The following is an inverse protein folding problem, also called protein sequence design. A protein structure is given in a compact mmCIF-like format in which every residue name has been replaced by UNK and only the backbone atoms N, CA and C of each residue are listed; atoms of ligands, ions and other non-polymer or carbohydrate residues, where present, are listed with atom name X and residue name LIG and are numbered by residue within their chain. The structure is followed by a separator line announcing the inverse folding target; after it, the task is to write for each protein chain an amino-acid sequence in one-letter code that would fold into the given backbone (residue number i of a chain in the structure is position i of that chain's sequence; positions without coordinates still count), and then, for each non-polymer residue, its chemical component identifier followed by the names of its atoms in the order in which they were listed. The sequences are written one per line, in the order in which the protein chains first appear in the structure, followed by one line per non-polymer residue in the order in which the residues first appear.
data_IF_840566323811
#
_entry.id   IF_840566323811
#
_cell.length_a   1.000
_cell.length_b   1.000
_cell.length_c   1.000
_cell.angle_alpha   90.00
_cell.angle_beta   90.00
_cell.angle_gamma   90.00
#
_symmetry.space_group_name_H-M   'P 1'
#
loop_
_entity.id
_entity.type
_entity.pdbx_description
1 polymer ?
#
# COMPACT_ATOMS: atom_id res chain seq x y z
N UNK A 1 -3.12 3.43 7.26
CA UNK A 1 -4.31 2.79 7.35
C UNK A 1 -3.92 1.51 6.55
N UNK A 2 -2.63 1.02 5.83
CA UNK A 2 -2.30 -0.20 5.10
C UNK A 2 -2.08 -1.33 6.20
N UNK A 3 -2.35 -2.21 5.64
CA UNK A 3 -1.55 -3.31 6.79
C UNK A 3 -0.58 -3.30 6.51
N UNK A 4 0.70 -3.32 5.82
CA UNK A 4 1.80 -2.99 5.46
C UNK A 4 1.94 -1.68 4.42
N UNK A 5 3.27 -0.88 4.55
CA UNK A 5 3.49 -0.08 3.36
C UNK A 5 3.51 -0.79 2.09
N UNK A 6 3.16 -0.91 1.62
CA UNK A 6 3.15 -1.86 -0.10
C UNK A 6 4.21 -1.13 -1.00
N UNK A 7 4.80 -2.12 -1.99
CA UNK A 7 4.99 -1.49 -2.95
C UNK A 7 3.62 -0.91 -3.88
N UNK A 8 3.46 -0.14 -4.33
CA UNK A 8 2.51 0.29 -5.46
C UNK A 8 2.66 0.44 -6.62
N UNK A 9 3.01 -0.38 -7.38
CA UNK A 9 3.61 -0.70 -8.69
C UNK A 9 3.39 -2.17 -9.16
N UNK A 10 3.11 -3.12 -8.20
CA UNK A 10 3.69 -4.65 -8.75
C UNK A 10 2.37 -5.21 -7.92
N UNK A 11 1.72 -4.98 -7.34
CA UNK A 11 0.30 -5.61 -6.74
C UNK A 11 -0.86 -5.11 -7.23
N UNK A 12 -1.96 -6.45 -7.53
CA UNK A 12 -2.99 -6.22 -8.45
C UNK A 12 -3.81 -5.18 -7.92
N UNK A 13 -4.83 -4.53 -8.75
CA UNK A 13 -5.48 -3.44 -7.73
C UNK A 13 -6.74 -3.98 -6.60
N UNK A 14 -6.56 -5.23 -6.48
CA UNK A 14 -7.10 -6.20 -5.90
C UNK A 14 -6.86 -6.31 -4.49
N UNK A 15 -5.10 -6.45 -4.68
CA UNK A 15 -4.23 -7.34 -3.76
C UNK A 15 -4.36 -5.29 -2.81
N UNK A 16 -4.18 -4.41 -3.72
CA UNK A 16 -4.01 -3.14 -3.00
C UNK A 16 -5.24 -2.26 -1.99
N UNK A 17 -6.60 -3.02 -2.48
CA UNK A 17 -7.66 -3.09 -1.81
C UNK A 17 -7.88 -4.03 -0.06
N UNK A 18 -6.88 -5.26 -0.63
CA UNK A 18 -6.73 -6.09 0.70
C UNK A 18 -5.79 -5.49 1.95
N UNK A 19 -4.96 -4.47 1.11
CA UNK A 19 -4.06 -3.87 2.13
C UNK A 19 -4.45 -2.92 2.76
N UNK A 20 -5.63 -2.42 2.54
CA UNK A 20 -6.05 -1.19 2.70
C UNK A 20 -7.07 -1.73 3.75
N UNK A 21 -8.28 -2.93 3.26
CA UNK A 21 -8.87 -3.24 4.11
C UNK A 21 -8.62 -3.75 5.17
N UNK A 22 -7.88 -4.89 5.47
CA UNK A 22 -7.10 -5.63 6.59
C UNK A 22 -6.37 -4.40 7.32
N UNK A 23 -5.47 -3.44 6.97
CA UNK A 23 -5.14 -2.35 7.70
C UNK A 23 -5.93 -1.59 8.58
N UNK A 24 -6.91 -1.14 7.68
CA UNK A 24 -7.84 -0.62 8.38
C UNK A 24 -9.15 -1.27 9.68
N UNK A 25 -9.30 -2.62 9.55
CA UNK A 25 -10.19 -3.50 10.13
C UNK A 25 -9.14 -3.81 11.26
N UNK A 26 -7.61 -3.47 11.53
CA UNK A 26 -6.91 -3.96 12.25
C UNK A 26 -6.67 -2.63 13.46
N UNK A 27 -6.57 -1.31 12.84
CA UNK A 27 -6.42 0.09 13.18
C UNK A 27 -8.09 0.56 14.03
N UNK A 28 -9.40 0.07 13.45
CA UNK A 28 -10.49 0.25 13.67
C UNK A 28 -10.54 -0.82 15.42
N UNK A 29 -10.51 -1.97 15.29
CA UNK A 29 -10.34 -3.12 16.10
C UNK A 29 -9.32 -2.45 17.38
N UNK A 30 -8.41 -2.09 17.12
CA UNK A 30 -7.11 -1.82 17.76
C UNK A 30 -7.43 -0.27 18.86
N UNK A 31 -7.85 0.36 17.56
CA UNK A 31 -7.87 1.92 18.15
C UNK A 31 -8.90 2.72 17.98
N UNK A 32 -9.98 1.77 17.23
CA UNK A 32 -11.43 2.63 17.01
C UNK A 32 -11.58 3.67 16.29
N UNK A 33 -10.15 3.44 15.70
CA UNK A 33 -10.28 5.22 14.04
C UNK A 33 -9.95 4.31 12.29
N UNK A 34 -10.63 5.24 11.72
CA UNK A 34 -10.34 4.26 10.76
C UNK A 34 -9.58 5.85 9.77
N UNK A 35 -8.11 5.68 9.47
CA UNK A 35 -7.22 6.52 8.99
C UNK A 35 -7.59 6.78 7.33
N UNK A 36 -7.79 8.21 7.20
CA UNK A 36 -8.49 8.94 5.87
C UNK A 36 -7.07 9.37 5.13
N UNK A 37 -5.83 9.09 5.62
CA UNK A 37 -4.55 9.79 5.01
C UNK A 37 -3.90 8.32 5.09
N UNK A 38 -3.63 8.72 3.36
CA UNK A 38 -2.54 7.30 3.48
C UNK A 38 -0.85 7.57 3.33
N UNK A 39 -0.23 7.06 3.38
CA UNK A 39 1.57 7.42 3.86
C UNK A 39 2.09 6.54 3.49
N UNK A 40 2.83 6.61 2.13
CA UNK A 40 4.07 5.83 1.87
C UNK A 40 4.91 6.96 1.02
N UNK A 41 6.00 6.54 2.15
CA UNK A 41 7.28 7.06 2.82
C UNK A 41 8.49 6.88 1.75
N UNK A 42 8.55 5.48 1.68
CA UNK A 42 9.64 5.44 1.23
C UNK A 42 9.23 4.35 -0.21
N UNK A 43 8.15 3.87 -0.64
CA UNK A 43 7.91 3.42 -1.38
C UNK A 43 7.81 4.13 -2.87
N UNK A 44 8.70 2.69 -4.27
CA UNK A 44 9.59 3.37 -5.15
C UNK A 44 9.04 3.86 -6.18
N UNK A 45 7.34 4.42 -6.57
CA UNK A 45 6.47 5.03 -7.09
C UNK A 45 5.66 4.94 -6.80
N UNK A 46 4.44 5.31 -7.18
CA UNK A 46 3.17 5.21 -7.37
C UNK A 46 2.43 5.17 -8.30
N UNK A 47 1.60 4.27 -8.66
CA UNK A 47 0.47 4.25 -9.76
C UNK A 47 -0.72 5.02 -9.57
N UNK A 48 -0.94 5.91 -10.86
CA UNK A 48 -1.94 6.56 -10.75
C UNK A 48 -3.16 5.57 -10.06
N UNK A 49 -3.50 4.47 -10.82
CA UNK A 49 -4.45 3.96 -10.95
C UNK A 49 -4.94 3.50 -8.82
N UNK A 50 -3.54 4.24 -8.10
CA UNK A 50 -4.05 3.76 -6.28
C UNK A 50 -5.00 5.11 -6.60
N UNK A 51 -5.07 6.07 -6.67
CA UNK A 51 -6.17 7.35 -6.10
C UNK A 51 -7.38 6.72 -6.34
N UNK A 52 -7.79 6.15 -7.53
CA UNK A 52 -9.33 5.57 -7.59
C UNK A 52 -9.89 4.63 -6.38
N UNK A 53 -8.67 3.85 -6.21
CA UNK A 53 -8.96 2.90 -4.91
C UNK A 53 -9.18 3.43 -3.25
N UNK A 54 -8.17 4.64 -3.66
CA UNK A 54 -7.90 5.45 -2.09
C UNK A 54 -9.77 5.79 -1.69
N UNK A 55 -9.76 6.48 -3.12
CA UNK A 55 -10.92 7.36 -3.08
C UNK A 55 -12.37 6.49 -2.64
N UNK A 56 -12.55 5.47 -3.33
CA UNK A 56 -13.25 4.53 -2.72
C UNK A 56 -13.21 3.92 -1.36
N UNK A 57 -12.09 4.30 -0.96
CA UNK A 57 -12.22 3.73 0.77
C UNK A 57 -12.46 5.20 1.07
N UNK A 58 -12.72 6.50 0.78
CA UNK A 58 -12.94 7.47 1.64
C UNK A 58 -11.40 8.27 2.28
N UNK A 59 -10.47 7.73 1.77
CA UNK A 59 -9.45 8.81 1.86
C UNK A 59 -9.41 10.01 1.76
N UNK A 60 -8.42 11.22 2.11
CA UNK A 60 -8.84 12.29 2.13
C UNK A 60 -7.42 12.87 1.75
N UNK A 61 -6.62 12.29 1.62
CA UNK A 61 -4.86 12.81 1.06
C UNK A 61 -4.32 11.29 1.64
N UNK A 62 -3.07 12.00 0.19
CA UNK A 62 -2.11 11.01 0.26
C UNK A 62 -0.67 11.85 -0.06
N UNK A 63 0.56 11.29 1.36
CA UNK A 63 1.92 11.65 1.58
C UNK A 63 2.61 10.44 0.90
N UNK A 64 3.77 10.97 0.10
CA UNK A 64 4.79 10.40 -0.09
C UNK A 64 6.07 11.16 -0.25
N UNK A 65 6.95 10.62 -0.33
CA UNK A 65 8.94 11.42 -0.32
C UNK A 65 9.00 11.18 -1.45
N UNK A 66 8.70 9.87 -2.07
CA UNK A 66 9.42 9.80 -3.33
C UNK A 66 8.37 9.55 -4.70
N UNK A 67 8.53 10.10 -5.79
CA UNK A 67 10.01 10.25 -6.37
C UNK A 67 10.63 11.80 -6.08
N UNK A 68 11.68 11.68 -5.70
CA UNK A 68 12.45 12.95 -5.43
C UNK A 68 12.38 13.96 -6.45
N UNK A 69 12.38 15.36 -6.07
CA UNK A 69 12.10 16.29 -7.45
C UNK A 69 13.25 16.33 -8.51
N UNK A 70 14.30 15.77 -8.26
CA UNK A 70 15.49 15.33 -9.60
C UNK A 70 14.97 14.62 -10.37
N UNK A 71 13.93 13.31 -10.10
CA UNK A 71 13.48 12.10 -10.78
C UNK A 71 12.07 12.75 -10.89
N UNK A 72 11.57 13.60 -10.78
CA UNK A 72 10.23 13.80 -11.14
C UNK A 72 9.75 15.43 -10.88
N UNK A 73 9.63 16.01 -11.98
CA UNK A 73 9.60 17.11 -11.70
C UNK A 73 7.82 17.10 -11.41
N UNK A 74 7.39 17.94 -10.40
CA UNK A 74 5.82 17.73 -10.05
C UNK A 74 5.10 19.57 -10.20
N UNK A 75 4.08 19.87 -10.18
CA UNK A 75 3.68 21.11 -10.75
C UNK A 75 3.24 22.04 -9.40
N UNK A 76 3.64 21.47 -8.56
CA UNK A 76 4.35 21.63 -6.80
C UNK A 76 4.05 20.50 -6.19
N UNK A 77 4.47 21.09 -5.10
CA UNK A 77 4.77 19.60 -3.85
C UNK A 77 3.29 19.22 -3.04
N UNK A 78 2.25 20.16 -3.02
CA UNK A 78 0.86 20.26 -2.93
C UNK A 78 0.10 19.89 -4.37
N UNK A 79 -0.41 18.92 -4.41
CA UNK A 79 -1.41 18.89 -5.56
C UNK A 79 -2.43 18.27 -5.70
N UNK A 80 -3.66 18.43 -6.55
CA UNK A 80 -4.84 17.26 -6.88
C UNK A 80 -4.20 16.00 -7.44
N UNK A 81 -4.09 14.95 -7.56
CA UNK A 81 -3.98 14.16 -7.84
C UNK A 81 -4.85 13.37 -8.31
N UNK A 82 -5.06 13.09 -10.19
CA UNK A 82 -6.41 12.81 -10.78
C UNK A 82 -6.31 11.08 -11.09
N UNK A 83 -7.55 10.00 -10.69
CA UNK A 83 -7.10 8.92 -11.12
C UNK A 83 -7.52 8.79 -12.40
N UNK A 84 -7.41 7.45 -13.00
CA UNK A 84 -7.91 6.88 -14.24
C UNK A 84 -9.41 6.86 -14.54
N UNK A 85 -10.57 6.86 -13.90
CA UNK A 85 -11.54 7.30 -13.49
C UNK A 85 -12.21 8.43 -12.96
N UNK A 86 -11.51 9.94 -13.12
CA UNK A 86 -11.67 11.08 -12.68
C UNK A 86 -11.74 11.36 -11.29
N UNK A 87 -11.60 10.40 -10.10
CA UNK A 87 -11.39 10.72 -8.89
C UNK A 87 -10.29 11.33 -8.80
N UNK A 88 -10.16 12.30 -7.45
CA UNK A 88 -9.16 12.84 -6.92
C UNK A 88 -8.83 13.03 -5.76
N UNK A 89 -7.89 13.22 -5.18
CA UNK A 89 -7.06 12.85 -3.95
C UNK A 89 -5.98 13.95 -3.76
N UNK A 90 -5.86 14.98 -2.70
CA UNK A 90 -5.21 15.95 -2.00
C UNK A 90 -3.54 14.76 -2.29
N UNK A 91 -2.52 15.45 -2.50
CA UNK A 91 -1.71 14.77 -2.57
C UNK A 91 -0.68 15.53 -2.18
N UNK A 92 0.61 14.83 -1.35
CA UNK A 92 1.66 16.02 -0.71
C UNK A 92 2.98 14.95 -1.24
N UNK A 93 3.78 16.09 -1.67
CA UNK A 93 5.28 15.36 -1.54
C UNK A 93 6.11 15.94 -0.62
N UNK A 94 6.26 14.98 0.30
CA UNK A 94 7.38 15.58 1.20
C UNK A 94 8.14 15.59 1.43
N UNK A 95 9.19 16.49 2.00
CA UNK A 95 10.37 16.42 2.18
C UNK A 95 11.02 15.32 3.18
N UNK A 96 12.11 14.15 2.95
CA UNK A 96 12.64 13.69 3.80
C UNK A 96 12.58 14.05 5.10
N UNK A 97 11.74 12.72 5.80
CA UNK A 97 11.20 12.13 7.17
C UNK A 97 12.25 12.23 8.10
N UNK A 98 13.60 12.13 8.29
CA UNK A 98 15.13 11.49 8.88
C UNK A 98 15.33 12.91 8.87
N UNK A 99 15.87 13.28 10.48
CA UNK A 99 16.86 14.51 11.07
C UNK A 99 18.01 13.48 11.81
N UNK A 100 19.34 14.16 11.89
CA UNK A 100 20.38 13.66 12.76
C UNK A 100 19.85 14.08 14.51
N UNK A 101 20.28 13.25 15.21
CA UNK A 101 19.75 13.59 16.46
C UNK A 101 20.24 14.61 17.35
N UNK A 102 19.35 15.78 17.71
CA UNK A 102 19.57 16.93 18.30
C UNK A 102 19.34 17.70 17.31
N UNK A 103 18.79 17.76 16.07
CA UNK A 103 19.43 18.48 14.87
C UNK A 103 17.82 18.99 14.16
N UNK A 104 16.48 18.29 14.49
CA UNK A 104 15.78 18.72 14.42
C UNK A 104 14.67 20.63 14.08
N UNK A 105 15.53 20.63 14.97
CA UNK A 105 15.14 22.66 14.81
C UNK A 105 16.00 23.08 14.19
N UNK A 106 17.28 22.97 13.37
CA UNK A 106 17.69 23.20 12.54
C UNK A 106 16.93 23.13 10.65
N UNK A 107 16.34 21.84 10.86
CA UNK A 107 15.09 21.76 9.68
C UNK A 107 14.19 22.29 9.68
N UNK A 108 13.39 21.88 11.00
CA UNK A 108 12.34 23.11 11.02
C UNK A 108 12.59 24.81 10.88
N UNK A 109 13.77 25.32 11.25
CA UNK A 109 13.91 26.72 10.70
C UNK A 109 14.47 26.73 9.42
N UNK A 110 14.75 25.71 8.56
CA UNK A 110 14.85 25.62 6.95
C UNK A 110 13.68 25.96 6.28
N UNK A 111 12.61 25.20 7.08
CA UNK A 111 11.06 25.58 6.67
C UNK A 111 10.38 26.74 6.76
N UNK A 112 10.65 27.36 8.10
CA UNK A 112 10.18 28.93 8.54
C UNK A 112 10.97 29.58 7.81
N UNK A 113 12.46 29.67 7.32
CA UNK A 113 13.14 30.37 6.46
C UNK A 113 12.82 30.58 4.72
N UNK A 114 11.91 29.67 4.15
CA UNK A 114 11.02 29.80 3.39
C UNK A 114 9.96 29.65 3.07
N UNK A 115 9.26 29.29 4.31
CA UNK A 115 7.52 29.44 4.35
C UNK A 115 6.92 30.47 3.89
N UNK A 116 6.19 31.15 2.97
CA UNK A 116 5.31 32.44 2.48
C UNK A 116 5.05 33.06 3.93
N UNK A 117 4.83 34.55 4.25
CA UNK A 117 4.37 34.55 4.81
C UNK A 117 2.64 34.80 4.35
N UNK A 118 1.88 34.23 5.84
CA UNK A 118 0.34 33.93 5.68
C UNK A 118 0.15 32.69 5.30
N UNK A 119 1.09 31.44 4.62
CA UNK A 119 0.63 30.19 4.68
C UNK A 119 1.57 29.44 5.63
N UNK A 120 1.30 27.94 5.08
CA UNK A 120 1.79 27.01 6.07
C UNK A 120 2.71 25.70 5.50
N UNK A 121 3.32 25.23 5.80
CA UNK A 121 4.28 23.76 5.67
C UNK A 121 4.02 22.83 6.36
N UNK A 122 4.60 21.68 5.20
CA UNK A 122 4.70 20.33 6.56
C UNK A 122 6.02 20.14 6.76
N UNK A 123 6.58 20.06 8.00
CA UNK A 123 8.00 19.16 7.87
C UNK A 123 7.67 17.87 8.55
N UNK A 124 8.38 17.19 7.92
CA UNK A 124 8.57 15.58 8.92
C UNK A 124 9.63 15.36 9.34
N UNK A 125 10.02 14.83 10.24
CA UNK A 125 11.26 15.15 11.13
C UNK A 125 11.28 14.11 12.08
N UNK A 126 12.10 13.40 12.79
CA UNK A 126 12.73 12.24 13.73
C UNK A 126 14.08 11.89 12.95
N UNK A 127 14.80 11.02 14.31
CA UNK A 127 15.93 9.92 13.69
C UNK A 127 15.38 9.12 12.79
N UNK A 128 15.89 9.49 11.87
CA UNK A 128 15.58 8.35 10.56
C UNK A 128 16.32 6.78 10.81
N UNK A 129 17.03 6.26 9.62
CA UNK A 129 17.89 5.15 9.39
C UNK A 129 16.91 3.61 10.04
N UNK A 130 15.73 3.18 9.71
CA UNK A 130 15.09 2.63 10.22
C UNK A 130 14.53 2.07 11.57
N UNK A 131 14.98 2.99 12.51
CA UNK A 131 15.04 2.52 13.72
C UNK A 131 14.48 3.65 14.76
N UNK A 132 14.79 4.78 13.68
CA UNK A 132 14.54 5.82 14.69
C UNK A 132 12.91 6.40 15.02
N UNK A 133 13.08 8.02 15.58
CA UNK A 133 11.96 8.14 16.08
C UNK A 133 12.04 9.73 16.81
N UNK A 134 11.21 10.61 17.22
CA UNK A 134 11.21 11.70 18.16
C UNK A 134 12.67 11.23 19.21
N UNK A 135 13.75 12.17 19.17
CA UNK A 135 14.29 12.04 20.46
C UNK A 135 13.97 13.49 21.54
N UNK A 136 14.10 13.03 22.86
CA UNK A 136 13.73 13.88 24.06
C UNK A 136 14.28 15.03 23.85
N UNK A 137 15.72 14.98 23.36
CA UNK A 137 16.48 16.09 23.21
C UNK A 137 15.94 17.24 22.02
N UNK A 138 15.28 16.53 20.91
CA UNK A 138 14.59 17.44 19.57
C UNK A 138 13.36 17.60 20.56
N UNK A 139 12.04 16.97 21.27
CA UNK A 139 11.04 17.37 21.56
C UNK A 139 11.33 18.68 22.60
N UNK A 140 12.64 18.71 22.88
CA UNK A 140 12.81 19.87 24.05
C UNK A 140 13.43 21.36 23.67
N UNK A 141 14.00 21.03 22.13
CA UNK A 141 14.66 22.05 21.27
C UNK A 141 13.79 22.94 20.91
N UNK A 142 12.43 21.76 20.15
CA UNK A 142 11.06 22.41 19.26
C UNK A 142 10.08 22.89 20.47
N UNK A 143 10.28 23.00 21.57
CA UNK A 143 10.02 23.39 22.67
C UNK A 143 9.97 24.84 22.76
N UNK A 144 11.12 25.05 23.09
CA UNK A 144 12.53 26.28 22.98
C UNK A 144 12.11 27.00 21.77
N UNK A 145 11.90 26.24 20.65
CA UNK A 145 11.86 27.14 19.25
C UNK A 145 10.48 27.45 19.01
N UNK A 146 9.47 27.19 19.51
CA UNK A 146 7.97 27.14 19.23
C UNK A 146 8.17 28.28 19.91
N UNK A 147 8.34 28.85 21.40
CA UNK A 147 8.26 29.81 22.32
C UNK A 147 9.14 31.04 21.95
N UNK A 148 10.65 30.51 21.40
CA UNK A 148 10.97 31.91 20.20
C UNK A 148 10.39 32.26 19.49
N UNK A 149 9.73 31.47 18.60
CA UNK A 149 9.13 32.62 17.31
C UNK A 149 7.67 32.41 17.44
N UNK A 150 7.17 32.22 18.38
CA UNK A 150 5.43 32.88 18.48
C UNK A 150 5.57 34.61 18.37
N UNK A 151 6.54 35.10 19.02
CA UNK A 151 6.27 36.39 19.08
C UNK A 151 6.60 37.29 17.45
N UNK A 152 7.77 36.23 16.77
CA UNK A 152 7.52 36.45 15.27
C UNK A 152 6.32 36.70 14.29
N UNK A 153 5.30 36.07 15.07
CA UNK A 153 4.25 35.51 14.07
C UNK A 153 4.05 34.06 13.76
N UNK A 154 5.24 33.50 13.68
CA UNK A 154 5.35 32.13 13.86
C UNK A 154 4.83 31.14 14.39
N UNK A 155 4.07 30.00 14.40
CA UNK A 155 3.39 28.88 15.44
C UNK A 155 3.72 27.98 14.52
N UNK A 156 4.36 26.90 15.30
CA UNK A 156 5.01 25.69 15.19
C UNK A 156 4.15 24.89 15.80
N UNK A 157 3.36 23.94 15.34
CA UNK A 157 2.28 23.04 15.94
C UNK A 157 2.73 21.09 15.75
N UNK A 158 2.95 20.62 17.11
CA UNK A 158 3.07 19.33 16.30
C UNK A 158 1.60 18.79 15.63
N UNK A 159 1.76 18.38 14.86
CA UNK A 159 0.31 17.89 14.45
C UNK A 159 0.46 16.84 13.41
N UNK A 160 -0.49 16.15 12.92
CA UNK A 160 -0.95 14.95 12.03
C UNK A 160 -1.14 15.69 10.70
N UNK A 161 -0.50 14.36 9.69
CA UNK A 161 -0.96 14.37 8.47
C UNK A 161 -2.17 15.31 7.99
N UNK A 162 -3.32 14.64 8.93
CA UNK A 162 -5.05 15.57 8.62
C UNK A 162 -5.01 17.00 9.00
N UNK A 163 -4.55 16.88 9.81
CA UNK A 163 -4.63 18.73 10.05
C UNK A 163 -4.13 19.77 9.08
N UNK A 164 -2.68 19.41 8.37
CA UNK A 164 -2.05 20.10 6.82
C UNK A 164 -3.06 19.64 6.05
N UNK A 165 -3.70 18.41 5.81
CA UNK A 165 -4.71 18.56 4.73
C UNK A 165 -6.00 19.49 4.92
N UNK A 166 -6.29 19.94 5.92
CA UNK A 166 -7.51 20.43 6.41
C UNK A 166 -7.25 22.00 5.91
N UNK A 167 -5.96 22.41 6.31
CA UNK A 167 -5.21 24.06 5.70
C UNK A 167 -5.02 23.59 3.82
N UNK A 168 -4.72 22.45 3.28
CA UNK A 168 -4.71 22.39 2.06
C UNK A 168 -6.31 22.41 1.46
N UNK A 169 -7.26 21.75 2.09
CA UNK A 169 -8.69 21.98 1.63
C UNK A 169 -8.75 23.14 1.16
N UNK A 170 -8.72 24.34 2.13
CA UNK A 170 -8.82 25.73 1.19
C UNK A 170 -7.89 26.40 0.25
N UNK A 171 -7.60 25.41 -0.07
CA UNK A 171 -6.37 26.42 -1.45
C UNK A 171 -6.68 25.45 -2.60
N UNK A 172 -6.58 26.58 -3.94
CA UNK A 172 -6.83 25.96 -4.90
C UNK A 172 -4.98 25.39 -5.31
N UNK A 173 -5.11 23.88 -5.53
CA UNK A 173 -3.62 23.08 -6.07
C UNK A 173 -3.85 22.84 -7.29
N UNK A 174 -2.60 22.70 -8.03
CA UNK A 174 -2.60 22.48 -9.54
C UNK A 174 -2.70 20.68 -9.52
N UNK A 175 -3.43 20.11 -10.34
CA UNK A 175 -3.77 19.21 -11.02
C UNK A 175 -2.45 17.91 -11.54
N UNK A 176 -2.61 17.08 -11.40
CA UNK A 176 -1.50 15.93 -11.97
C UNK A 176 -2.18 14.47 -11.71
N UNK A 177 -2.06 14.30 -13.32
CA UNK A 177 -2.97 13.05 -13.62
C UNK A 177 -1.69 12.04 -14.67
N UNK A 178 -0.61 11.82 -13.65
CA UNK A 178 0.56 10.73 -14.28
C UNK A 178 0.97 9.97 -12.80
N UNK A 179 1.66 8.90 -12.99
CA UNK A 179 2.07 8.17 -12.09
C UNK A 179 3.17 8.86 -11.39
N UNK A 180 3.16 8.80 -10.12
CA UNK A 180 4.39 9.00 -9.23
C UNK A 180 5.86 8.29 -9.62
N UNK A 181 6.21 8.32 -10.59
CA UNK A 181 7.56 7.24 -10.89
C UNK A 181 8.63 8.03 -12.01
N UNK A 182 9.77 8.11 -12.08
CA UNK A 182 10.37 6.57 -11.59
C UNK A 182 10.76 6.91 -10.39
N UNK A 183 10.83 6.24 -9.41
CA UNK A 183 12.26 5.86 -8.26
C UNK A 183 12.55 4.44 -8.29
N UNK A 184 13.99 4.46 -7.73
CA UNK A 184 14.63 3.32 -8.10
C UNK A 184 14.45 2.31 -8.84
N UNK A 185 13.97 2.22 -10.27
CA UNK A 185 13.60 1.16 -10.87
C UNK A 185 14.20 0.31 -11.33
N UNK A 186 15.78 -0.07 -11.20
CA UNK A 186 16.28 -1.10 -10.95
C UNK A 186 16.27 -2.35 -10.46
N UNK A 187 15.51 -2.36 -9.06
CA UNK A 187 14.88 -2.99 -7.83
C UNK A 187 13.90 -3.69 -8.52
N UNK A 188 13.27 -3.41 -9.78
CA UNK A 188 12.24 -4.27 -10.59
C UNK A 188 12.43 -5.11 -11.17
N UNK A 189 13.88 -5.18 -11.71
CA UNK A 189 14.12 -6.30 -12.59
C UNK A 189 14.80 -7.14 -11.64
N UNK A 190 15.60 -7.09 -10.36
CA UNK A 190 16.01 -7.88 -9.55
C UNK A 190 14.99 -8.82 -9.20
N UNK A 191 15.91 -9.91 -7.93
CA UNK A 191 15.10 -11.04 -7.06
C UNK A 191 14.03 -11.45 -7.83
N UNK A 192 14.31 -11.68 -9.17
CA UNK A 192 13.26 -12.44 -10.18
C UNK A 192 12.18 -13.40 -9.89
N UNK A 193 13.07 -14.10 -9.04
CA UNK A 193 11.97 -15.87 -7.92
C UNK A 193 10.83 -15.06 -7.19
N UNK A 194 11.22 -14.38 -6.46
CA UNK A 194 10.62 -14.04 -5.14
C UNK A 194 9.24 -12.99 -6.32
N UNK A 195 9.10 -12.17 -7.40
CA UNK A 195 8.61 -11.75 -7.98
C UNK A 195 7.74 -12.65 -8.97
N UNK A 196 8.48 -13.73 -9.39
CA UNK A 196 7.58 -14.57 -10.45
C UNK A 196 6.55 -15.82 -9.18
N UNK A 197 7.04 -15.90 -8.37
CA UNK A 197 6.36 -16.97 -7.13
C UNK A 197 5.30 -15.50 -6.87
N UNK A 198 5.57 -14.38 -6.18
CA UNK A 198 4.59 -13.65 -5.80
C UNK A 198 3.20 -13.40 -6.48
N UNK A 199 3.73 -13.28 -8.09
CA UNK A 199 2.55 -12.63 -8.89
C UNK A 199 1.79 -14.50 -8.99
N UNK A 200 2.74 -15.34 -9.21
CA UNK A 200 2.14 -16.74 -9.22
C UNK A 200 0.84 -17.28 -7.71
N UNK A 201 1.50 -16.59 -6.80
CA UNK A 201 0.83 -16.70 -5.13
C UNK A 201 -0.61 -15.95 -5.55
N UNK A 202 -0.69 -14.56 -5.76
CA UNK A 202 -1.70 -13.58 -5.94
C UNK A 202 -2.61 -14.12 -6.78
N UNK A 203 -2.47 -14.60 -8.27
CA UNK A 203 -3.57 -15.00 -9.00
C UNK A 203 -3.80 -16.15 -8.66
N UNK A 204 -3.39 -16.76 -7.97
CA UNK A 204 -3.83 -18.72 -7.22
C UNK A 204 -4.43 -18.05 -5.77
N UNK A 205 -4.33 -17.54 -5.19
CA UNK A 205 -5.08 -16.80 -4.19
C UNK A 205 -6.81 -16.27 -4.62
N UNK A 206 -6.67 -15.20 -5.65
CA UNK A 206 -7.79 -15.20 -6.50
C UNK A 206 -8.70 -15.73 -6.96
N UNK A 207 -7.99 -16.68 -7.67
CA UNK A 207 -8.75 -17.89 -8.27
C UNK A 207 -9.04 -18.78 -6.86
N UNK A 208 -8.66 -19.03 -6.42
CA UNK A 208 -8.75 -20.16 -5.40
C UNK A 208 -10.39 -19.45 -4.28
N UNK A 209 -9.78 -18.41 -4.35
CA UNK A 209 -11.12 -17.85 -3.36
C UNK A 209 -12.42 -17.44 -4.26
N UNK A 210 -12.62 -17.48 -5.36
CA UNK A 210 -13.65 -17.41 -6.09
C UNK A 210 -13.96 -18.74 -6.72
N UNK A 211 -13.21 -19.63 -6.64
CA UNK A 211 -13.89 -20.87 -6.43
C UNK A 211 -14.36 -21.32 -5.25
N UNK A 212 -13.70 -21.11 -3.46
CA UNK A 212 -14.33 -21.46 -2.95
C UNK A 212 -16.14 -20.84 -2.60
N UNK A 213 -15.83 -19.52 -2.73
CA UNK A 213 -16.74 -18.96 -3.30
C UNK A 213 -18.27 -19.42 -3.83
N UNK A 214 -17.64 -19.79 -5.32
CA UNK A 214 -18.41 -20.69 -5.67
C UNK A 214 -19.36 -22.18 -5.04
N UNK A 215 -18.24 -22.58 -4.36
CA UNK A 215 -18.52 -23.68 -4.08
C UNK A 215 -19.51 -23.65 -2.22
N UNK A 216 -19.41 -22.69 -1.97
CA UNK A 216 -20.03 -22.26 -1.32
C UNK A 216 -21.15 -21.54 -1.07
N UNK A 217 -21.57 -21.01 -2.21
CA UNK A 217 -22.64 -20.25 -2.65
C UNK A 217 -23.87 -21.52 -3.18
N UNK A 218 -23.39 -22.58 -3.63
CA UNK A 218 -23.78 -23.52 -4.64
C UNK A 218 -24.09 -24.87 -3.06
N UNK A 219 -23.81 -24.76 -2.11
CA UNK A 219 -24.24 -25.49 -0.71
C UNK A 219 -23.13 -26.70 -0.42
N UNK A 220 -22.24 -26.44 -1.07
CA UNK A 220 -21.68 -28.09 -1.59
C UNK A 220 -20.38 -28.14 -0.85
N UNK A 221 -19.68 -26.98 0.05
CA UNK A 221 -18.53 -26.54 0.53
C UNK A 221 -18.71 -25.14 2.28
N UNK A 222 -18.12 -25.61 3.10
CA UNK A 222 -17.92 -24.38 4.05
C UNK A 222 -16.94 -23.45 3.51
N UNK A 223 -17.55 -22.24 3.79
CA UNK A 223 -16.34 -21.11 3.44
C UNK A 223 -14.96 -21.40 4.42
N UNK A 224 -14.10 -21.36 3.40
CA UNK A 224 -12.50 -21.37 4.15
C UNK A 224 -12.28 -19.98 4.87
N UNK A 225 -12.63 -19.18 5.33
CA UNK A 225 -12.34 -18.00 6.19
C UNK A 225 -10.94 -17.88 6.84
N UNK A 226 -10.63 -18.74 7.89
CA UNK A 226 -9.58 -18.68 8.14
C UNK A 226 -8.51 -18.96 7.23
N UNK A 227 -8.27 -19.92 6.72
CA UNK A 227 -7.43 -20.38 5.43
C UNK A 227 -7.13 -19.22 4.75
N UNK A 228 -8.12 -18.24 4.43
CA UNK A 228 -7.83 -17.67 3.18
C UNK A 228 -7.24 -16.45 4.10
N UNK A 229 -7.95 -15.92 5.03
CA UNK A 229 -7.42 -14.78 6.05
C UNK A 229 -5.84 -15.35 6.13
N UNK A 230 -5.08 -16.69 6.48
CA UNK A 230 -3.80 -17.09 6.98
C UNK A 230 -3.31 -16.65 5.33
N UNK A 231 -3.50 -17.39 4.26
CA UNK A 231 -3.05 -17.16 3.32
C UNK A 231 -3.06 -15.59 2.33
N UNK A 232 -3.78 -14.39 2.60
CA UNK A 232 -3.77 -13.14 1.77
C UNK A 232 -2.66 -12.39 2.86
N UNK A 233 -2.38 -12.78 4.14
CA UNK A 233 -1.92 -11.97 5.28
C UNK A 233 -0.09 -12.17 4.84
N UNK A 234 0.27 -13.56 4.45
CA UNK A 234 1.58 -13.97 4.09
C UNK A 234 1.50 -12.56 2.07
N UNK A 235 0.76 -13.02 1.67
CA UNK A 235 0.88 -12.43 0.44
C UNK A 235 1.21 -10.52 0.92
N UNK A 236 0.45 -10.05 1.45
CA UNK A 236 0.37 -8.50 1.98
C UNK A 236 1.52 -8.26 2.94
N UNK A 237 2.02 -9.20 3.30
CA UNK A 237 3.43 -9.13 3.81
C UNK A 237 4.76 -8.91 3.17
N UNK A 238 5.00 -9.89 1.93
CA UNK A 238 5.60 -9.62 1.28
C UNK A 238 5.37 -8.87 -0.13
N UNK A 239 4.39 -7.84 -0.16
CA UNK A 239 4.21 -6.79 -1.07
C UNK A 239 4.88 -5.99 -0.04
N UNK A 240 5.45 -5.79 0.99
CA UNK A 240 5.94 -4.67 1.52
C UNK A 240 7.42 -4.36 0.53
N UNK A 241 7.31 -2.52 0.67
CA UNK A 241 8.01 -1.63 0.05
C UNK A 241 9.84 -2.51 -0.14
N UNK A 242 10.20 -3.28 0.52
CA UNK A 242 11.73 -3.76 0.67
C UNK A 242 11.38 -5.09 0.49
N UNK A 243 10.54 -5.65 0.30
CA UNK A 243 10.49 -7.15 -0.64
C UNK A 243 10.07 -7.33 -1.43
N UNK A 244 9.12 -6.88 -1.97
CA UNK A 244 8.65 -6.92 -3.46
C UNK A 244 9.40 -6.45 -4.26
N UNK A 245 9.84 -5.08 -4.56
CA UNK A 245 10.70 -4.66 -5.34
C UNK A 245 12.06 -5.31 -5.23
N UNK A 246 12.44 -6.25 -4.47
CA UNK A 246 13.55 -6.31 -4.64
C UNK A 246 15.05 -5.92 -4.50
N UNK A 247 14.96 -4.90 -3.32
CA UNK A 247 16.26 -4.64 -2.86
C UNK A 247 15.98 -4.58 -1.41
N UNK A 248 15.47 -5.99 -1.09
CA UNK A 248 15.85 -6.67 0.30
C UNK A 248 17.68 -7.58 0.09
N UNK A 249 17.95 -7.55 1.51
CA UNK A 249 19.00 -8.78 1.18
C UNK A 249 18.44 -10.06 0.92
N UNK A 250 19.50 -11.08 1.03
CA UNK A 250 19.42 -12.36 0.41
C UNK A 250 18.52 -13.39 1.44
N UNK A 251 18.64 -12.60 3.05
CA UNK A 251 17.72 -13.54 3.75
C UNK A 251 16.63 -12.68 3.94
N UNK A 252 16.09 -11.72 3.39
CA UNK A 252 14.72 -11.44 3.35
C UNK A 252 14.08 -11.62 2.03
N UNK A 253 14.88 -11.77 1.09
CA UNK A 253 14.27 -12.76 -0.23
C UNK A 253 14.29 -14.15 0.31
N UNK A 254 14.85 -14.96 0.88
CA UNK A 254 14.82 -16.70 1.22
C UNK A 254 13.39 -16.39 1.77
N UNK A 255 13.33 -16.00 3.16
CA UNK A 255 12.23 -15.58 3.80
C UNK A 255 10.92 -15.33 3.26
N UNK A 256 10.83 -14.17 1.98
CA UNK A 256 9.54 -13.68 1.58
C UNK A 256 9.20 -14.81 0.40
N UNK A 257 10.51 -15.87 -0.28
CA UNK A 257 10.02 -17.25 -0.63
C UNK A 257 9.75 -17.94 0.03
N UNK A 258 9.76 -18.56 1.32
CA UNK A 258 9.19 -19.05 2.42
C UNK A 258 7.79 -18.91 2.13
N UNK A 259 7.63 -17.75 2.98
CA UNK A 259 6.35 -17.31 3.57
C UNK A 259 5.22 -17.48 2.28
N UNK A 260 5.76 -16.92 0.83
CA UNK A 260 4.53 -17.37 -0.61
C UNK A 260 4.71 -18.91 -0.27
N UNK A 261 5.56 -19.54 -0.06
CA UNK A 261 5.25 -20.66 -0.12
C UNK A 261 4.51 -21.51 0.80
N UNK A 262 4.58 -21.16 2.02
CA UNK A 262 3.01 -21.48 2.87
C UNK A 262 1.80 -20.79 2.39
N UNK A 263 1.55 -20.10 1.85
CA UNK A 263 0.20 -19.58 0.76
C UNK A 263 -0.10 -20.20 0.19
N UNK A 264 0.75 -20.78 -1.41
CA UNK A 264 0.68 -21.21 -1.87
C UNK A 264 0.20 -23.13 -0.78
N UNK A 265 0.72 -23.75 -0.08
CA UNK A 265 0.45 -24.76 0.32
C UNK A 265 -1.52 -24.74 1.10
N UNK A 266 -1.49 -23.58 1.61
CA UNK A 266 -3.01 -23.46 2.08
C UNK A 266 -3.99 -23.39 0.79
N UNK A 267 -3.75 -22.68 0.00
CA UNK A 267 -4.42 -22.44 -1.25
C UNK A 267 -4.39 -23.40 -2.40
N UNK A 268 -3.31 -24.72 -2.19
CA UNK A 268 -3.24 -25.79 -3.07
C UNK A 268 -4.33 -26.33 -2.28
N UNK A 269 -4.40 -26.78 -0.70
CA UNK A 269 -5.55 -27.86 0.21
C UNK A 269 -6.92 -26.47 -0.28
N UNK A 270 -7.14 -25.41 -0.28
CA UNK A 270 -8.57 -24.95 -0.54
C UNK A 270 -8.73 -25.37 -1.64
N UNK A 271 -8.12 -25.06 -2.81
CA UNK A 271 -8.22 -25.11 -4.14
C UNK A 271 -8.46 -26.47 -4.17
N UNK A 272 -7.66 -27.75 -4.21
CA UNK A 272 -8.74 -29.00 -4.26
C UNK A 272 -9.77 -29.34 -3.28
N UNK A 273 -10.14 -29.05 -2.37
CA UNK A 273 -11.90 -29.16 -1.86
C UNK A 273 -12.85 -28.82 -2.50
N UNK A 274 -12.35 -27.18 -3.21
CA UNK A 274 -13.36 -26.70 -3.65
C UNK A 274 -13.68 -26.50 -5.09
N UNK A 275 -12.49 -27.94 -5.79
CA UNK A 275 -12.78 -27.91 -6.98
C UNK A 275 -13.54 -29.98 -6.93
N UNK A 276 -12.79 -30.22 -6.31
CA UNK A 276 -13.95 -31.32 -5.47
C UNK A 276 -15.38 -31.34 -5.16
N UNK A 277 -15.61 -30.19 -4.52
CA UNK A 277 -17.20 -29.64 -4.06
C UNK A 277 -17.46 -29.18 -5.49
N UNK A 278 -17.48 -28.65 -6.54
CA UNK A 278 -17.84 -28.19 -7.87
C UNK A 278 -18.18 -29.26 -8.10
N UNK A 279 -17.44 -30.01 -8.64
CA UNK A 279 -17.73 -31.62 -9.35
C UNK A 279 -18.70 -32.61 -8.90
N UNK A 280 -18.87 -32.70 -7.66
CA UNK A 280 -19.64 -33.23 -6.84
C UNK A 280 -21.06 -33.71 -7.64
N UNK A 281 -21.96 -34.35 -8.18
CA UNK A 281 -23.01 -34.68 -8.59
C UNK A 281 -22.91 -34.46 -10.14
N UNK A 282 -22.23 -33.87 -10.82
CA UNK A 282 -21.36 -34.50 -12.20
C UNK A 282 -21.73 -35.45 -12.65
N UNK A 283 -22.49 -35.29 -13.78
CA UNK A 283 -22.85 -36.96 -14.67
C UNK A 283 -21.65 -38.03 -14.62
N UNK A 284 -21.30 -38.87 -14.99
CA UNK A 284 -20.55 -39.91 -14.78
C UNK A 284 -19.89 -39.83 -16.02
N UNK A 285 -18.71 -39.86 -16.59
CA UNK A 285 -17.98 -39.84 -17.64
C UNK A 285 -18.68 -41.75 -18.14
N UNK A 286 -18.42 -41.53 -19.50
CA UNK A 286 -19.05 -43.31 -19.97
C UNK A 286 -17.74 -43.78 -19.76
N UNK A 287 -17.84 -45.51 -19.88
CA UNK A 287 -16.66 -45.86 -19.38
C UNK A 287 -15.33 -46.04 -20.22
N UNK A 288 -15.37 -45.38 -21.74
CA UNK A 288 -14.75 -45.45 -22.58
C UNK A 288 -14.19 -44.30 -22.85
N UNK A 289 -14.20 -43.10 -22.12
CA UNK A 289 -14.19 -41.86 -21.81
C UNK A 289 -13.26 -41.38 -20.74
N UNK A 290 -12.32 -40.75 -20.83
CA UNK A 290 -11.72 -39.45 -19.18
C UNK A 290 -12.17 -38.41 -19.37
N UNK A 291 -13.64 -38.42 -17.98
CA UNK A 291 -13.44 -37.10 -18.07
C UNK A 291 -12.62 -35.85 -17.79
N UNK A 292 -12.78 -34.59 -18.63
CA UNK A 292 -11.89 -33.34 -17.86
C UNK A 292 -12.93 -32.38 -17.67
N UNK A 293 -12.48 -32.10 -16.55
CA UNK A 293 -13.27 -30.89 -15.60
C UNK A 293 -12.26 -29.77 -16.14
N UNK A 294 -13.10 -28.39 -16.62
CA UNK A 294 -12.59 -27.07 -16.43
C UNK A 294 -13.28 -26.87 -15.92
N UNK A 295 -12.81 -25.44 -15.33
CA UNK A 295 -12.84 -24.48 -14.62
C UNK A 295 -13.12 -23.25 -14.84
N UNK A 296 -14.00 -22.11 -14.59
CA UNK A 296 -13.47 -20.70 -15.28
C UNK A 296 -14.21 -19.80 -14.57
N UNK A 297 -13.05 -19.45 -13.81
CA UNK A 297 -13.01 -18.35 -12.53
C UNK A 297 -13.70 -17.03 -12.29
N UNK A 298 -14.07 -16.87 -13.87
CA UNK A 298 -14.62 -15.14 -14.24
C UNK A 298 -15.81 -15.12 -14.70
N UNK A 299 -16.76 -14.20 -14.49
CA UNK A 299 -18.18 -13.85 -14.86
C UNK A 299 -18.29 -13.92 -16.60
N UNK A 300 -17.57 -13.92 -17.18
CA UNK A 300 -17.18 -14.05 -18.77
C UNK A 300 -17.11 -15.10 -19.45
N UNK A 301 -17.07 -15.90 -20.77
CA UNK A 301 -16.44 -16.78 -21.49
C UNK A 301 -15.24 -16.71 -21.79
N UNK A 302 -14.44 -17.72 -21.52
CA UNK A 302 -13.06 -17.52 -21.66
C UNK A 302 -12.74 -18.85 -23.19
N UNK A 303 -11.69 -18.46 -24.16
CA UNK A 303 -11.27 -19.62 -25.48
C UNK A 303 -10.20 -19.54 -25.10
N UNK A 304 -9.56 -20.60 -25.07
CA UNK A 304 -8.07 -21.06 -24.84
C UNK A 304 -8.14 -22.75 -25.47
N UNK A 305 -7.51 -23.27 -25.75
CA UNK A 305 -6.48 -24.34 -25.88
C UNK A 305 -6.13 -24.81 -24.76
N UNK A 306 -6.97 -26.54 -24.35
CA UNK A 306 -6.80 -27.43 -23.28
C UNK A 306 -6.21 -28.62 -24.13
#
# INVERSE_FOLDING_TARGET
GWFLQPDCNMPCGEALVRQISEGRKYFWEKFGVKPDVAMNVDSFGHSRGLVQIMKQFGYQGYLAVRPQEHLLKLPANEFRWIGYDGSEITAIRADAYNTPKGRATEKIQSFIDRCPEGDSMICLWGIGNHGGGPSKEDIEKIADLTEKCAPEGVELLQSAPEDYLAELSKKELPAFSESLVPSMVGCYSSQVRLKQKYRQTENTYFMTEMMASHAHMAGTMDYPAEELVQAIYDILLVQFHDILPGSSVQSAEEMGLRVLDHALEILARVKARAFFALSHGQKPARPDRIPIFAYNPYPYPIRGDF
#
